data_IF_141619408640
#
_entry.id   IF_141619408640
#
_cell.length_a   1.000
_cell.length_b   1.000
_cell.length_c   1.000
_cell.angle_alpha   90.00
_cell.angle_beta   90.00
_cell.angle_gamma   90.00
#
_symmetry.space_group_name_H-M   'P 1'
#
loop_
_entity.id
_entity.type
_entity.pdbx_description
1 polymer ?
#
# COMPACT_ATOMS: atom_id res chain seq x y z
N UNK A 1 -1.41 2.77 -3.45
CA UNK A 1 -0.94 1.40 -2.91
C UNK A 1 -1.28 0.67 -3.79
N UNK A 2 -0.84 -0.76 -3.59
CA UNK A 2 -1.71 -1.97 -4.08
C UNK A 2 -1.55 -2.62 -3.29
N UNK A 3 -2.83 -3.65 -3.62
CA UNK A 3 -3.01 -5.25 -2.55
C UNK A 3 -3.53 -6.27 -3.74
N UNK A 4 -2.97 -7.22 -2.90
CA UNK A 4 -3.78 -8.43 -3.26
C UNK A 4 -4.40 -9.76 -2.65
N UNK A 5 -5.32 -10.39 -2.85
CA UNK A 5 -5.18 -11.84 -2.33
C UNK A 5 -4.19 -12.73 -2.33
N UNK A 6 -4.59 -13.88 -1.83
CA UNK A 6 -3.57 -15.26 -1.90
C UNK A 6 -3.17 -15.45 -3.58
N UNK A 7 -3.89 -15.03 -4.85
CA UNK A 7 -3.65 -15.47 -5.60
C UNK A 7 -2.24 -14.09 -6.32
N UNK A 8 -1.76 -13.50 -5.81
CA UNK A 8 -0.91 -12.38 -5.51
C UNK A 8 -1.46 -11.25 -6.69
N UNK A 9 -2.03 -10.94 -7.36
CA UNK A 9 -2.43 -10.09 -8.26
C UNK A 9 -2.77 -9.11 -7.64
N UNK A 10 -1.81 -8.16 -8.31
CA UNK A 10 -2.18 -6.93 -7.45
C UNK A 10 -3.19 -5.77 -8.49
N UNK A 11 -4.08 -4.94 -7.39
CA UNK A 11 -4.87 -3.80 -7.81
C UNK A 11 -4.25 -2.81 -7.25
N UNK A 12 -4.80 -1.60 -7.64
CA UNK A 12 -4.81 -0.14 -6.98
C UNK A 12 -5.93 -0.56 -5.86
N UNK A 13 -5.16 0.21 -4.93
CA UNK A 13 -6.24 0.42 -3.73
C UNK A 13 -6.17 2.01 -3.23
N UNK A 14 -7.47 2.21 -2.73
CA UNK A 14 -8.07 3.02 -1.75
C UNK A 14 -7.05 3.20 -0.45
N UNK A 15 -6.68 4.60 -0.03
CA UNK A 15 -6.06 4.23 0.90
C UNK A 15 -5.87 5.78 1.54
N UNK A 16 -6.08 5.77 3.45
CA UNK A 16 -6.80 6.88 3.81
C UNK A 16 -6.27 6.54 5.32
N UNK A 17 -5.49 7.57 5.98
CA UNK A 17 -4.68 7.59 7.42
C UNK A 17 -6.30 7.77 8.40
N UNK A 18 -5.79 7.07 9.00
CA UNK A 18 -6.85 6.87 10.79
C UNK A 18 -6.07 6.79 11.98
N UNK A 19 -5.82 7.61 12.12
CA UNK A 19 -5.30 7.81 13.87
C UNK A 19 -3.75 7.71 13.15
N UNK A 20 -3.14 6.41 14.04
CA UNK A 20 -2.00 5.73 13.34
C UNK A 20 -1.68 4.87 12.54
N UNK A 21 -2.95 4.54 11.79
CA UNK A 21 -3.19 3.42 10.68
C UNK A 21 -3.14 3.93 9.63
N UNK A 22 -2.88 3.44 8.63
CA UNK A 22 -2.87 3.26 6.75
C UNK A 22 -4.10 2.62 7.11
N UNK A 23 -5.38 2.58 6.16
CA UNK A 23 -6.35 1.54 5.94
C UNK A 23 -6.18 1.46 4.61
N UNK A 24 -6.10 0.32 3.79
CA UNK A 24 -6.10 0.25 3.43
C UNK A 24 -6.95 -0.96 2.31
N UNK A 25 -8.02 -0.33 0.89
CA UNK A 25 -9.24 -1.40 0.39
C UNK A 25 -9.35 -1.02 -0.64
N UNK A 26 -9.81 -2.56 -1.69
CA UNK A 26 -10.70 -2.25 -2.73
C UNK A 26 -11.50 -3.56 -2.86
N UNK A 27 -12.82 -2.80 -3.69
CA UNK A 27 -13.66 -3.66 -3.73
C UNK A 27 -13.18 -5.13 -4.58
N UNK A 28 -12.26 -5.06 -5.27
CA UNK A 28 -11.96 -6.47 -6.23
C UNK A 28 -11.03 -7.17 -5.16
N UNK A 29 -10.84 -6.84 -3.84
CA UNK A 29 -9.67 -7.79 -3.29
C UNK A 29 -10.44 -7.86 -1.64
N UNK A 30 -11.58 -8.08 -1.72
CA UNK A 30 -12.27 -8.35 -0.61
C UNK A 30 -11.58 -8.86 1.02
N UNK A 31 -10.71 -10.15 0.75
CA UNK A 31 -9.53 -10.50 1.42
C UNK A 31 -8.16 -10.02 0.77
N UNK A 32 -7.40 -8.58 1.60
CA UNK A 32 -6.54 -8.71 1.31
C UNK A 32 -5.49 -9.18 1.88
N UNK A 33 -4.11 -9.95 1.35
CA UNK A 33 -3.15 -10.86 1.83
C UNK A 33 -1.90 -9.99 2.48
N UNK A 34 -1.60 -9.06 0.95
CA UNK A 34 -0.32 -8.50 0.93
C UNK A 34 -0.82 -6.75 0.34
N UNK A 35 0.39 -6.25 0.62
CA UNK A 35 0.22 -4.74 0.38
C UNK A 35 1.56 -4.33 -0.23
N UNK A 36 1.32 -3.06 -0.92
CA UNK A 36 2.52 -2.36 -1.64
C UNK A 36 2.97 -1.26 -1.59
N UNK A 37 3.61 -0.30 -1.36
CA UNK A 37 3.76 1.09 -1.55
C UNK A 37 4.42 1.54 -2.09
N UNK A 38 4.66 2.47 -3.27
CA UNK A 38 5.76 2.85 -4.03
C UNK A 38 6.49 1.80 -4.85
N UNK A 39 6.15 0.56 -5.31
CA UNK A 39 6.13 -0.62 -6.13
C UNK A 39 6.31 0.16 -7.44
N UNK A 40 6.92 0.89 -8.19
CA UNK A 40 7.37 1.19 -9.53
C UNK A 40 8.76 1.58 -9.16
N UNK A 41 9.36 1.45 -11.08
CA UNK A 41 10.57 1.91 -10.99
C UNK A 41 11.13 3.56 -10.98
N UNK A 42 9.86 3.83 -11.14
CA UNK A 42 9.93 5.60 -10.75
C UNK A 42 7.95 6.17 -10.10
N UNK A 43 8.19 5.87 -8.81
CA UNK A 43 6.81 5.64 -8.04
C UNK A 43 6.09 6.99 -8.36
N UNK A 44 5.27 7.48 -9.74
CA UNK A 44 4.51 8.94 -8.92
C UNK A 44 3.53 8.81 -7.84
N UNK A 45 3.60 10.30 -7.22
CA UNK A 45 2.51 10.28 -6.01
C UNK A 45 3.05 9.31 -4.76
N UNK A 46 4.01 9.13 -4.95
CA UNK A 46 4.24 8.32 -3.10
C UNK A 46 4.63 9.94 -2.51
N UNK A 47 3.15 9.53 -1.20
CA UNK A 47 2.67 10.67 -0.75
C UNK A 47 2.76 10.64 0.87
N UNK A 48 2.80 9.42 1.22
CA UNK A 48 2.88 8.90 2.92
C UNK A 48 4.39 9.11 3.50
N UNK A 49 4.28 10.17 4.84
CA UNK A 49 4.70 11.02 5.11
C UNK A 49 4.57 10.52 6.63
N UNK A 50 5.54 10.84 7.68
CA UNK A 50 5.55 10.90 9.24
C UNK A 50 5.13 12.47 9.47
N UNK A 51 5.08 12.66 10.33
CA UNK A 51 4.79 14.53 11.46
C UNK A 51 5.85 15.08 11.25
N UNK A 52 6.95 14.35 11.37
CA UNK A 52 8.30 14.66 11.20
C UNK A 52 8.25 15.45 10.10
N UNK A 53 7.37 15.09 8.59
CA UNK A 53 7.86 15.40 7.12
C UNK A 53 8.70 14.70 6.99
N UNK A 54 9.00 13.12 7.05
CA UNK A 54 9.88 12.16 6.49
C UNK A 54 9.07 11.39 5.69
N UNK A 55 9.46 11.53 4.19
CA UNK A 55 8.58 10.13 3.64
C UNK A 55 8.82 8.50 3.79
N UNK A 56 7.81 7.41 4.01
CA UNK A 56 8.17 6.71 4.02
C UNK A 56 9.08 5.71 3.03
N UNK A 57 10.24 4.93 3.04
CA UNK A 57 10.31 4.51 2.14
C UNK A 57 9.19 3.12 1.31
N UNK A 58 9.68 3.33 -0.10
CA UNK A 58 8.52 1.82 -0.91
C UNK A 58 9.37 0.20 0.07
N UNK A 59 7.55 -0.48 0.09
CA UNK A 59 7.78 -1.33 0.82
C UNK A 59 6.48 -2.58 0.27
N UNK A 60 7.19 -3.66 0.90
CA UNK A 60 6.18 -5.01 0.68
C UNK A 60 5.75 -5.86 1.43
N UNK A 61 4.38 -6.44 1.75
CA UNK A 61 4.79 -7.34 2.79
C UNK A 61 4.74 -8.61 2.19
N UNK A 62 4.83 -9.22 0.81
CA UNK A 62 5.33 -10.26 0.68
C UNK A 62 6.61 -10.85 0.76
N UNK A 63 6.41 -11.67 1.71
CA UNK A 63 7.45 -12.57 2.38
C UNK A 63 7.14 -13.60 1.96
N UNK A 64 8.73 -14.14 1.28
CA UNK A 64 8.82 -15.60 0.89
C UNK A 64 8.87 -16.54 1.70
#
# INVERSE_FOLDING_TARGET
FAIAGADKRYVWADAKIVGNQVIVSSAQVPNPMYVRYAWADNPEGANLYNEEGLPASPFTTDTK
#
